data_IF_106538979404
#
_entry.id   IF_106538979404
#
_cell.length_a   1.000
_cell.length_b   1.000
_cell.length_c   1.000
_cell.angle_alpha   90.00
_cell.angle_beta   90.00
_cell.angle_gamma   90.00
#
_symmetry.space_group_name_H-M   'P 1'
#
loop_
_entity.id
_entity.type
_entity.pdbx_description
1 polymer ?
#
# COMPACT_ATOMS: atom_id res chain seq x y z
N UNK A 1 0.76 6.95 1.74
CA UNK A 1 -0.60 7.51 1.80
C UNK A 1 -1.13 7.34 3.07
N UNK A 2 -1.53 9.06 3.63
CA UNK A 2 -2.17 9.57 4.68
C UNK A 2 -3.56 9.84 4.58
N UNK A 3 -4.16 9.99 3.59
CA UNK A 3 -5.45 9.99 2.97
C UNK A 3 -6.48 9.01 3.39
N UNK A 4 -7.47 9.18 3.19
CA UNK A 4 -8.73 8.22 2.97
C UNK A 4 -8.79 7.46 1.60
N UNK A 5 -8.98 6.42 1.45
CA UNK A 5 -9.05 5.67 0.34
C UNK A 5 -10.06 5.90 -0.67
N UNK A 6 -9.56 6.83 -1.59
CA UNK A 6 -10.41 6.92 -3.12
C UNK A 6 -9.58 7.00 -4.18
N UNK A 7 -10.28 6.73 -5.30
CA UNK A 7 -9.77 6.85 -6.76
C UNK A 7 -8.68 7.76 -6.96
N UNK A 8 -8.59 9.24 -6.52
CA UNK A 8 -8.02 10.26 -6.95
C UNK A 8 -6.61 10.11 -5.51
N UNK A 9 -6.62 9.37 -4.59
CA UNK A 9 -5.12 9.30 -3.52
C UNK A 9 -4.51 7.89 -3.91
N UNK A 10 -5.68 6.82 -4.54
CA UNK A 10 -4.84 5.64 -4.65
C UNK A 10 -4.60 5.53 -6.17
N UNK A 11 -4.56 6.50 -7.13
CA UNK A 11 -4.41 6.27 -8.71
C UNK A 11 -3.12 6.80 -8.62
N UNK A 12 -2.39 8.14 -8.33
CA UNK A 12 -1.28 8.01 -8.69
C UNK A 12 -0.13 6.99 -7.62
N UNK A 13 -0.96 5.95 -6.86
CA UNK A 13 0.04 4.97 -6.14
C UNK A 13 0.14 3.97 -6.94
N UNK A 14 -1.13 3.54 -7.40
CA UNK A 14 -0.88 2.38 -8.63
C UNK A 14 -0.13 3.13 -9.79
N UNK A 15 -0.31 3.87 -10.60
CA UNK A 15 0.57 4.52 -11.35
C UNK A 15 2.25 4.41 -11.32
N UNK A 16 2.50 4.71 -9.70
CA UNK A 16 4.43 5.09 -9.39
C UNK A 16 4.36 3.39 -9.58
N UNK A 17 3.64 2.21 -9.02
CA UNK A 17 4.19 0.88 -8.94
C UNK A 17 4.07 0.04 -10.19
N UNK A 18 3.10 0.79 -11.28
CA UNK A 18 2.94 0.36 -12.85
C UNK A 18 4.22 0.72 -13.34
N UNK A 19 4.73 2.15 -12.98
CA UNK A 19 5.71 2.88 -13.99
C UNK A 19 6.77 2.06 -13.57
N UNK A 20 7.28 1.61 -12.33
CA UNK A 20 8.65 1.81 -11.43
C UNK A 20 8.52 -0.41 -12.06
N UNK A 21 7.50 -1.19 -12.42
CA UNK A 21 7.65 -2.33 -13.18
C UNK A 21 8.17 -2.24 -14.35
N UNK A 22 7.38 -1.14 -14.99
CA UNK A 22 8.02 -1.16 -16.63
C UNK A 22 9.17 -0.47 -16.72
N UNK A 23 10.52 -0.41 -15.80
CA UNK A 23 11.59 -0.16 -15.73
C UNK A 23 12.05 -1.06 -16.38
N UNK A 24 13.58 -1.21 -17.13
CA UNK A 24 14.53 -2.47 -17.51
C UNK A 24 14.98 -2.85 -16.36
N UNK A 25 15.16 -4.09 -15.97
CA UNK A 25 15.28 -5.22 -14.69
C UNK A 25 16.67 -4.15 -14.08
N UNK A 26 17.87 -3.49 -15.06
CA UNK A 26 19.18 -3.08 -14.31
C UNK A 26 18.68 -1.43 -13.61
N UNK A 27 17.15 -1.14 -14.15
CA UNK A 27 17.36 0.43 -13.47
C UNK A 27 15.75 0.47 -12.69
N UNK A 28 15.50 -1.04 -12.23
CA UNK A 28 14.70 -1.49 -11.17
C UNK A 28 14.49 -1.39 -9.97
N UNK A 29 14.27 -0.98 -8.87
CA UNK A 29 14.20 -0.56 -7.72
C UNK A 29 14.09 -2.03 -7.15
N UNK A 30 15.14 -2.15 -5.82
CA UNK A 30 14.67 -3.95 -5.56
C UNK A 30 13.59 -3.75 -4.79
N UNK A 31 13.10 -2.51 -3.69
CA UNK A 31 11.73 -3.16 -3.21
C UNK A 31 11.22 -1.08 -3.38
N UNK A 32 10.06 -1.69 -3.51
CA UNK A 32 9.20 -0.41 -3.16
C UNK A 32 8.28 -0.38 -1.68
N UNK A 33 8.44 0.92 -1.55
CA UNK A 33 8.19 1.06 0.28
C UNK A 33 6.78 2.07 -0.07
N UNK A 34 5.59 1.51 0.75
CA UNK A 34 4.21 2.20 0.74
C UNK A 34 4.44 2.62 2.45
N UNK A 35 3.81 3.54 2.89
CA UNK A 35 3.72 4.09 4.24
C UNK A 35 2.31 4.35 4.21
N UNK A 36 1.34 3.58 5.09
CA UNK A 36 0.15 3.74 5.64
C UNK A 36 -0.12 4.08 6.66
N UNK A 37 -0.62 5.29 6.80
CA UNK A 37 -1.58 6.30 7.61
C UNK A 37 -2.97 6.21 6.93
N UNK A 38 -3.82 5.75 7.38
CA UNK A 38 -5.07 6.10 7.02
C UNK A 38 -6.48 5.05 7.91
N UNK A 39 -7.70 6.10 7.52
CA UNK A 39 -9.11 5.76 8.32
C UNK A 39 -9.76 4.37 7.51
N UNK A 40 -9.36 4.71 6.28
CA UNK A 40 -9.63 3.77 5.23
C UNK A 40 -10.31 4.46 4.11
N UNK A 41 -11.50 3.94 3.60
CA UNK A 41 -12.58 4.79 2.37
C UNK A 41 -13.23 3.82 1.63
N UNK A 42 -12.77 3.98 0.18
CA UNK A 42 -13.53 3.42 -0.70
C UNK A 42 -12.73 2.00 -0.85
N UNK A 43 -13.38 1.03 -1.05
CA UNK A 43 -12.97 -0.49 -1.06
C UNK A 43 -12.41 -0.45 -2.71
N UNK A 44 -13.20 -0.55 -3.37
CA UNK A 44 -13.06 -0.45 -5.02
C UNK A 44 -11.66 0.39 -5.15
N UNK A 45 -11.55 1.52 -4.52
CA UNK A 45 -10.30 1.95 -4.80
C UNK A 45 -9.21 1.24 -3.95
N UNK A 46 -9.10 0.72 -2.56
CA UNK A 46 -8.00 -0.22 -1.98
C UNK A 46 -8.01 -1.67 -2.53
N UNK A 47 -8.64 -2.17 -3.56
CA UNK A 47 -9.06 -3.35 -4.23
C UNK A 47 -8.01 -2.83 -5.57
N UNK A 48 -8.02 -1.67 -6.34
CA UNK A 48 -7.27 -1.78 -7.45
C UNK A 48 -5.63 -1.39 -7.29
N UNK A 49 -5.80 -0.82 -5.39
CA UNK A 49 -4.13 -0.74 -5.22
C UNK A 49 -3.63 -2.12 -4.88
N UNK A 50 -4.12 -2.89 -4.10
CA UNK A 50 -3.78 -3.84 -3.19
C UNK A 50 -3.50 -5.37 -4.66
N UNK A 51 -4.12 -5.04 -5.98
CA UNK A 51 -3.73 -5.72 -6.82
C UNK A 51 -2.85 -5.29 -7.40
N UNK A 52 -2.65 -4.27 -7.76
CA UNK A 52 -1.71 -3.31 -8.02
C UNK A 52 -0.42 -4.26 -7.51
N UNK A 53 -0.32 -4.15 -6.13
CA UNK A 53 0.87 -4.24 -5.47
C UNK A 53 0.75 -5.72 -5.28
N UNK A 54 -0.16 -6.88 -5.36
CA UNK A 54 0.38 -8.09 -6.13
C UNK A 54 0.60 -8.40 -6.84
N UNK A 55 0.11 -7.55 -8.22
CA UNK A 55 0.87 -8.21 -9.63
C UNK A 55 2.21 -7.53 -9.52
N UNK A 56 2.57 -7.35 -8.80
CA UNK A 56 3.81 -6.03 -8.87
C UNK A 56 5.59 -7.33 -8.46
N UNK A 57 6.19 -6.93 -9.94
CA UNK A 57 7.46 -8.35 -9.84
C UNK A 57 7.85 -7.32 -8.51
N UNK A 58 8.05 -6.35 -8.44
CA UNK A 58 8.78 -5.70 -7.21
C UNK A 58 8.27 -5.74 -5.87
N UNK A 59 9.21 -6.07 -4.95
CA UNK A 59 8.53 -7.12 -3.49
C UNK A 59 7.80 -5.51 -2.92
N UNK A 60 7.04 -5.18 -2.54
CA UNK A 60 6.01 -3.63 -2.04
C UNK A 60 6.31 -4.14 0.01
N UNK A 61 7.13 -3.35 0.30
CA UNK A 61 7.42 -3.52 1.93
C UNK A 61 5.83 -2.20 2.27
N UNK A 62 5.41 -2.80 3.54
CA UNK A 62 4.39 -1.77 3.47
C UNK A 62 5.05 -1.36 5.67
N UNK A 63 4.72 -0.16 5.78
CA UNK A 63 5.17 0.22 7.08
C UNK A 63 3.62 1.27 7.39
N UNK A 64 3.51 0.45 8.12
CA UNK A 64 2.21 1.28 9.14
C UNK A 64 2.42 2.35 10.23
N UNK A 65 1.82 3.26 10.16
CA UNK A 65 2.18 4.71 10.83
C UNK A 65 0.85 5.29 11.49
N UNK A 66 0.98 6.13 12.66
CA UNK A 66 -0.53 6.32 13.24
C UNK A 66 -1.28 5.49 13.25
N UNK A 67 -2.58 5.55 11.93
CA UNK A 67 -3.77 4.92 12.32
C UNK A 67 -3.67 4.18 10.86
N UNK A 68 -4.49 3.07 11.16
CA UNK A 68 -4.73 2.10 10.07
C UNK A 68 -5.78 1.36 10.03
N UNK A 69 -6.82 1.81 9.46
CA UNK A 69 -7.81 1.34 9.59
C UNK A 69 -8.91 0.83 8.50
N UNK A 70 -9.40 -0.26 8.53
CA UNK A 70 -10.92 -0.87 7.40
C UNK A 70 -9.47 -0.74 6.19
N UNK A 71 -10.41 -0.47 5.29
CA UNK A 71 -9.37 -1.07 3.93
C UNK A 71 -7.85 -0.14 4.13
N UNK A 72 -7.15 0.32 4.82
CA UNK A 72 -5.73 0.32 5.66
C UNK A 72 -5.28 -1.19 5.73
N UNK A 73 -6.23 -1.71 6.70
CA UNK A 73 -5.50 -2.43 7.24
C UNK A 73 -5.08 -3.65 6.01
N UNK A 74 -5.97 -4.02 5.22
CA UNK A 74 -6.17 -4.80 4.14
C UNK A 74 -4.97 -5.15 3.04
N UNK A 75 -5.11 -3.17 2.66
CA UNK A 75 -3.63 -2.50 1.75
C UNK A 75 -2.44 -2.82 2.48
N UNK A 76 -2.21 -2.64 3.95
CA UNK A 76 -0.87 -2.74 4.65
C UNK A 76 -1.10 -4.40 4.62
N UNK A 77 -1.93 -5.37 4.93
CA UNK A 77 -1.44 -6.90 5.17
C UNK A 77 -1.15 -7.49 3.49
N UNK A 78 -1.46 -6.64 2.49
CA UNK A 78 -1.12 -7.28 1.10
C UNK A 78 0.26 -6.92 0.86
N UNK A 79 0.87 -5.86 1.62
CA UNK A 79 2.47 -5.99 1.42
C UNK A 79 3.37 -7.14 1.19
N UNK A 80 4.43 -7.54 0.94
CA UNK A 80 5.13 -8.54 0.87
C UNK A 80 5.50 -8.96 2.36
N UNK A 81 5.27 -10.34 2.11
CA UNK A 81 5.23 -10.86 3.23
C UNK A 81 6.54 -11.11 4.29
N UNK A 82 6.55 -11.01 5.04
CA UNK A 82 7.92 -10.99 5.81
C UNK A 82 8.63 -8.98 5.59
N UNK A 83 7.91 -8.07 5.17
CA UNK A 83 8.19 -6.75 5.06
C UNK A 83 7.10 -5.76 5.25
N UNK A 84 6.52 -6.30 6.44
CA UNK A 84 5.22 -5.54 6.79
C UNK A 84 5.56 -4.97 8.28
N UNK A 85 5.85 -3.31 7.73
CA UNK A 85 6.35 -3.23 9.23
C UNK A 85 5.29 -1.92 10.16
N UNK A 86 4.88 -1.96 11.80
CA UNK A 86 4.58 -1.12 12.23
C UNK A 86 5.44 -0.62 13.72
N UNK A 87 5.00 1.13 12.95
CA UNK A 87 5.76 1.99 14.48
C UNK A 87 4.90 1.70 15.39
N UNK A 88 5.68 2.59 16.78
CA UNK A 88 5.18 1.85 18.30
C UNK A 88 4.23 2.33 18.39
N UNK A 89 3.65 3.80 17.89
CA UNK A 89 2.58 4.09 18.35
C UNK A 89 1.35 4.50 17.29
N UNK A 90 1.67 3.06 16.18
CA UNK A 90 0.28 2.86 15.54
C UNK A 90 -0.91 2.14 16.27
N UNK A 91 -1.80 2.57 15.96
CA UNK A 91 -3.58 1.84 15.86
C UNK A 91 -3.68 1.47 14.83
N UNK A 92 -4.28 0.15 14.78
CA UNK A 92 -5.02 -0.46 14.00
C UNK A 92 -6.26 -0.98 14.31
N UNK A 93 -7.09 -0.87 13.44
CA UNK A 93 -8.64 -0.75 13.54
C UNK A 93 -9.08 -1.66 12.71
N UNK A 94 -10.00 -2.86 12.50
CA UNK A 94 -10.20 -3.64 12.02
C UNK A 94 -11.83 -3.60 12.35
N UNK A 95 -12.82 -3.27 11.17
CA UNK A 95 -14.24 -3.56 11.77
C UNK A 95 -14.89 -4.30 10.27
N UNK A 96 -16.37 -4.81 10.85
CA UNK A 96 -16.81 -5.08 9.43
C UNK A 96 -17.60 -3.73 9.25
#
# INVERSE_FOLDING_TARGET
MADGFTYESTAPIVKWIIEKNLLPDSERPEKLTLVINSPGGSVHAAFALIDTMKGSAIPVHTVGLGLIASCGVLTFMAGTKGHRAIKTNTSILSHQ
#
